data_IF_467499871420
#
_entry.id   IF_467499871420
#
_cell.length_a   1.000
_cell.length_b   1.000
_cell.length_c   1.000
_cell.angle_alpha   90.00
_cell.angle_beta   90.00
_cell.angle_gamma   90.00
#
_symmetry.space_group_name_H-M   'P 1'
#
loop_
_entity.id
_entity.type
_entity.pdbx_description
1 polymer ?
#
# COMPACT_ATOMS: atom_id res chain seq x y z
N UNK A 1 9.40 -26.19 11.80
CA UNK A 1 10.03 -25.07 10.94
C UNK A 1 9.13 -23.74 12.14
N UNK A 2 10.20 -22.90 11.93
CA UNK A 2 9.47 -22.03 13.48
C UNK A 2 8.58 -20.79 12.24
N UNK A 3 7.27 -21.16 12.73
CA UNK A 3 6.39 -19.82 12.18
C UNK A 3 6.68 -18.85 13.24
N UNK A 4 7.98 -17.71 12.82
CA UNK A 4 7.91 -16.65 13.67
C UNK A 4 7.14 -15.99 13.19
N UNK A 5 6.04 -15.84 13.61
CA UNK A 5 5.02 -14.15 13.47
C UNK A 5 5.67 -13.47 12.35
N UNK A 6 5.32 -13.27 11.24
CA UNK A 6 4.92 -12.39 10.16
C UNK A 6 4.26 -10.99 10.71
N UNK A 7 4.58 -10.28 11.82
CA UNK A 7 3.79 -8.75 12.03
C UNK A 7 3.76 -8.65 10.86
N UNK A 8 2.14 -8.01 10.34
CA UNK A 8 2.16 -7.47 8.86
C UNK A 8 3.16 -6.58 8.29
N UNK A 9 3.27 -4.95 10.01
CA UNK A 9 4.11 -4.37 9.54
C UNK A 9 5.73 -4.35 8.96
N UNK A 10 6.44 -5.27 9.38
CA UNK A 10 7.88 -5.08 9.34
C UNK A 10 7.98 -5.31 7.39
N UNK A 11 6.59 -5.37 6.64
CA UNK A 11 6.64 -5.33 5.03
C UNK A 11 7.35 -4.07 4.56
N UNK A 12 6.78 -2.92 4.79
CA UNK A 12 6.74 -2.05 4.40
C UNK A 12 8.04 -0.79 4.89
N UNK A 13 8.78 -0.67 3.52
CA UNK A 13 9.78 0.36 3.72
C UNK A 13 9.13 1.71 3.19
N UNK A 14 10.01 2.82 3.51
CA UNK A 14 9.78 4.47 2.73
C UNK A 14 10.22 4.34 1.39
N UNK A 15 8.83 4.37 0.27
CA UNK A 15 9.41 4.69 -0.95
C UNK A 15 7.79 4.34 -1.43
N UNK A 16 8.10 3.98 -2.72
CA UNK A 16 6.90 4.56 -3.76
C UNK A 16 6.14 2.99 -3.97
N UNK A 17 4.73 3.06 -4.05
CA UNK A 17 4.30 2.12 -4.15
C UNK A 17 3.08 1.82 -5.21
N UNK A 18 3.08 0.59 -6.21
CA UNK A 18 1.66 0.54 -6.21
C UNK A 18 1.10 -0.87 -6.98
N UNK A 19 0.04 -1.14 -6.00
CA UNK A 19 -0.26 -2.49 -5.50
C UNK A 19 -1.50 -3.20 -7.29
N UNK A 20 -1.47 -4.32 -7.77
CA UNK A 20 -1.66 -4.65 -9.01
C UNK A 20 -2.25 -6.12 -8.53
N UNK A 21 -3.05 -6.87 -9.73
CA UNK A 21 -3.59 -7.83 -9.30
C UNK A 21 -4.33 -8.08 -8.47
N UNK A 22 -4.73 -8.95 -7.75
CA UNK A 22 -5.72 -9.72 -7.06
C UNK A 22 -5.63 -9.20 -5.43
N UNK A 23 -6.72 -8.46 -4.82
CA UNK A 23 -6.61 -9.03 -2.96
C UNK A 23 -6.90 -10.55 -2.88
N UNK A 24 -6.04 -10.80 -1.57
CA UNK A 24 -5.78 -11.59 -0.93
C UNK A 24 -6.11 -11.74 0.47
N UNK A 25 -7.00 -12.32 1.23
CA UNK A 25 -7.36 -12.35 2.18
C UNK A 25 -6.34 -14.02 2.97
N UNK A 26 -6.00 -13.34 4.10
CA UNK A 26 -4.71 -14.02 4.82
C UNK A 26 -5.27 -14.11 6.34
N UNK A 27 -5.83 -15.02 6.94
CA UNK A 27 -5.66 -15.78 8.28
C UNK A 27 -4.08 -15.79 8.76
N UNK A 28 -4.23 -14.67 10.04
CA UNK A 28 -2.66 -14.29 11.22
C UNK A 28 -3.54 -15.33 12.14
N UNK A 29 -2.73 -16.51 12.65
CA UNK A 29 -3.09 -16.85 14.25
C UNK A 29 -3.81 -16.91 14.97
N UNK A 30 -2.91 -15.22 15.17
CA UNK A 30 -3.55 -14.39 16.11
C UNK A 30 -4.49 -13.35 16.21
N UNK A 31 -5.36 -13.27 14.64
CA UNK A 31 -5.89 -12.34 14.42
C UNK A 31 -7.18 -12.37 13.55
N UNK A 32 -8.54 -12.10 14.42
CA UNK A 32 -9.36 -12.72 13.80
C UNK A 32 -10.12 -12.48 13.06
N UNK A 33 -9.60 -11.02 12.74
CA UNK A 33 -9.70 -10.17 10.87
C UNK A 33 -8.50 -10.91 10.11
N UNK A 34 -8.89 -11.05 8.98
CA UNK A 34 -7.81 -11.24 7.74
C UNK A 34 -7.26 -9.79 7.31
N UNK A 35 -5.80 -10.10 7.11
CA UNK A 35 -5.31 -9.53 6.80
C UNK A 35 -5.16 -9.34 5.18
N UNK A 36 -5.31 -8.25 4.71
CA UNK A 36 -5.67 -8.66 2.82
C UNK A 36 -4.02 -8.01 2.10
N UNK A 37 -3.96 -8.94 1.13
CA UNK A 37 -2.25 -9.05 0.78
C UNK A 37 -2.70 -8.76 -0.92
N UNK A 38 -2.02 -7.66 -1.52
CA UNK A 38 -1.96 -7.51 -2.90
C UNK A 38 -0.37 -7.80 -3.47
N UNK A 39 -0.63 -8.40 -4.63
CA UNK A 39 0.82 -8.09 -4.93
C UNK A 39 1.06 -6.59 -5.41
N UNK A 40 2.37 -6.07 -6.00
CA UNK A 40 2.78 -4.77 -5.96
C UNK A 40 4.34 -4.72 -6.25
N UNK A 41 4.48 -3.54 -7.37
CA UNK A 41 5.49 -2.59 -7.10
C UNK A 41 6.12 -1.82 -6.52
N UNK A 42 7.51 -1.97 -5.85
CA UNK A 42 8.19 -1.22 -5.08
C UNK A 42 9.09 -0.32 -5.37
N UNK A 43 9.22 0.85 -5.25
CA UNK A 43 10.42 1.74 -5.22
C UNK A 43 10.99 2.22 -4.15
N UNK A 44 12.23 2.15 -3.50
CA UNK A 44 12.20 2.10 -2.11
C UNK A 44 14.62 2.37 -2.05
N UNK A 45 14.87 2.67 -1.05
CA UNK A 45 16.21 2.56 -0.51
C UNK A 45 16.48 1.83 0.13
N UNK A 46 17.59 0.78 -0.58
CA UNK A 46 18.18 -0.52 -0.47
C UNK A 46 19.86 -0.80 -0.21
N UNK A 47 20.28 -0.05 1.01
CA UNK A 47 21.76 0.03 0.98
C UNK A 47 22.37 1.22 0.38
N UNK A 48 21.20 2.75 0.55
CA UNK A 48 22.20 3.47 0.13
C UNK A 48 22.04 3.65 -1.31
N UNK A 49 21.30 2.62 -2.44
CA UNK A 49 20.53 2.80 -3.74
C UNK A 49 19.57 3.00 -3.75
N UNK A 50 18.93 3.55 -4.78
CA UNK A 50 17.37 2.93 -5.15
C UNK A 50 17.41 2.28 -6.10
N UNK A 51 16.58 1.32 -5.35
CA UNK A 51 15.91 0.20 -6.16
C UNK A 51 14.12 -0.33 -6.48
N UNK A 52 14.45 -1.07 -7.36
CA UNK A 52 12.72 -1.38 -7.83
C UNK A 52 13.00 -2.72 -7.45
N UNK A 53 11.71 -3.58 -7.10
CA UNK A 53 10.97 -5.19 -6.62
C UNK A 53 10.03 -4.95 -6.56
N UNK A 54 9.24 -6.37 -6.35
CA UNK A 54 8.26 -6.48 -6.62
C UNK A 54 7.61 -7.94 -5.67
N UNK A 55 6.89 -7.55 -5.30
CA UNK A 55 6.36 -8.82 -4.26
C UNK A 55 4.64 -8.36 -3.63
N UNK A 56 4.33 -9.00 -2.32
CA UNK A 56 2.86 -9.25 -1.56
C UNK A 56 3.14 -8.32 -0.73
N UNK A 57 2.73 -7.58 -0.72
CA UNK A 57 1.83 -6.51 0.68
C UNK A 57 1.07 -6.82 1.38
N UNK A 58 0.89 -6.90 2.53
CA UNK A 58 -0.20 -6.40 3.77
C UNK A 58 -1.02 -5.03 3.48
N UNK A 59 -1.86 -4.62 2.19
CA UNK A 59 -2.12 -3.43 2.18
C UNK A 59 -3.26 -3.28 3.33
N UNK A 60 -3.61 -4.02 4.24
CA UNK A 60 -4.42 -3.67 5.15
C UNK A 60 -3.71 -2.67 6.03
N UNK A 61 -2.52 -2.49 5.64
CA UNK A 61 -1.78 -1.83 6.93
C UNK A 61 -2.11 -0.03 6.56
N UNK A 62 -1.87 -0.38 5.83
CA UNK A 62 -2.56 1.17 4.70
C UNK A 62 -3.76 1.80 5.84
N UNK A 63 -4.81 0.96 6.49
CA UNK A 63 -5.95 1.58 6.56
C UNK A 63 -6.61 1.25 8.27
N UNK A 64 -5.01 0.81 8.99
CA UNK A 64 -4.92 0.97 10.48
C UNK A 64 -5.40 1.91 11.22
N UNK A 65 -5.75 1.79 12.58
CA UNK A 65 -6.03 2.29 13.53
C UNK A 65 -5.00 3.32 13.75
N UNK A 66 -3.73 2.62 13.69
CA UNK A 66 -2.23 3.49 13.85
C UNK A 66 -1.60 3.97 12.74
N UNK A 67 -2.13 3.88 11.11
CA UNK A 67 -1.70 4.44 10.33
C UNK A 67 -2.30 6.03 10.15
N UNK A 68 -1.53 6.72 9.30
CA UNK A 68 -1.80 7.93 8.83
C UNK A 68 -1.88 8.38 7.21
N UNK A 69 -3.61 9.06 6.63
CA UNK A 69 -3.41 9.44 5.84
C UNK A 69 -3.07 10.85 5.42
N UNK A 70 -1.95 11.38 4.45
CA UNK A 70 -1.95 12.44 3.98
C UNK A 70 -2.93 13.34 2.84
N UNK A 71 -3.19 14.18 2.94
CA UNK A 71 -3.79 14.28 2.09
C UNK A 71 -3.39 15.56 0.99
N UNK A 72 -3.68 16.18 0.07
CA UNK A 72 -3.19 16.74 -1.30
C UNK A 72 -2.69 18.45 -0.33
N UNK A 73 -3.25 18.97 0.57
CA UNK A 73 -3.43 19.91 1.02
C UNK A 73 -2.45 20.06 2.46
N UNK A 74 -1.82 18.42 2.93
CA UNK A 74 -0.91 18.38 3.97
C UNK A 74 -1.68 17.57 4.58
N UNK A 75 -3.03 18.08 5.41
CA UNK A 75 -4.00 17.48 6.16
C UNK A 75 -3.77 16.09 6.56
N UNK A 76 -3.58 15.53 7.74
CA UNK A 76 -3.67 14.14 8.52
C UNK A 76 -4.91 13.94 8.62
N UNK A 77 -4.90 12.77 8.49
CA UNK A 77 -6.07 11.94 8.70
C UNK A 77 -5.81 10.12 9.09
N UNK A 78 -6.57 9.81 10.58
CA UNK A 78 -6.60 8.41 10.80
C UNK A 78 -7.02 7.95 9.74
N UNK A 79 -6.12 6.45 9.24
CA UNK A 79 -6.31 5.68 7.75
C UNK A 79 -7.46 4.98 8.03
N UNK A 80 -7.48 4.27 9.24
CA UNK A 80 -9.03 3.28 9.10
C UNK A 80 -10.59 4.63 9.24
N UNK A 81 -10.04 5.57 9.32
CA UNK A 81 -11.70 6.62 8.89
C UNK A 81 -11.85 6.71 7.42
N UNK A 82 -10.92 6.28 6.17
CA UNK A 82 -10.93 5.94 4.94
C UNK A 82 -12.23 5.28 4.37
N UNK A 83 -12.48 4.55 5.00
CA UNK A 83 -13.63 3.21 4.52
C UNK A 83 -14.75 3.42 5.45
N UNK A 84 -15.47 3.11 5.47
CA UNK A 84 -16.63 2.80 5.88
C UNK A 84 -17.00 1.71 6.76
N UNK A 85 -16.81 2.11 8.22
CA UNK A 85 -16.87 0.98 8.94
C UNK A 85 -18.72 -0.09 8.81
N UNK A 86 -18.67 -1.07 8.81
CA UNK A 86 -20.14 -1.95 8.77
C UNK A 86 -20.99 -1.83 9.93
N UNK A 87 -22.03 -1.65 9.89
CA UNK A 87 -23.19 -1.27 11.53
C UNK A 87 -23.02 -2.09 12.46
N UNK A 88 -22.58 -3.45 12.06
CA UNK A 88 -22.29 -4.34 12.82
C UNK A 88 -20.56 -4.84 12.84
N UNK A 89 -19.65 -4.20 14.13
CA UNK A 89 -18.16 -4.13 14.40
C UNK A 89 -18.34 -6.04 14.80
N UNK A 90 -19.33 -6.33 14.80
CA UNK A 90 -18.81 -8.06 15.75
C UNK A 90 -19.12 -9.16 14.21
N UNK A 91 -19.23 -8.27 13.47
CA UNK A 91 -19.17 -9.49 12.19
C UNK A 91 -18.22 -9.46 11.64
N UNK A 92 -16.89 -10.25 11.98
CA UNK A 92 -15.58 -10.05 10.41
C UNK A 92 -15.26 -10.20 9.55
N UNK A 93 -16.75 -10.55 9.15
CA UNK A 93 -17.05 -10.87 7.57
C UNK A 93 -17.59 -9.57 7.07
N UNK A 94 -18.41 -8.87 7.25
CA UNK A 94 -18.75 -7.85 6.85
C UNK A 94 -17.40 -6.67 7.02
N UNK A 95 -16.87 -6.55 8.44
CA UNK A 95 -15.44 -5.81 8.01
C UNK A 95 -14.33 -6.13 6.97
N UNK A 96 -14.17 -7.62 7.14
CA UNK A 96 -13.30 -7.48 5.78
C UNK A 96 -13.57 -6.94 4.34
N UNK A 97 -15.10 -7.48 4.16
CA UNK A 97 -15.54 -7.13 2.98
C UNK A 97 -15.52 -5.97 2.66
N UNK A 98 -15.72 -5.02 4.21
CA UNK A 98 -15.49 -2.87 4.06
C UNK A 98 -14.20 -2.72 3.62
N UNK A 99 -13.35 -3.64 4.37
CA UNK A 99 -11.91 -3.31 3.65
C UNK A 99 -11.34 -3.72 2.38
N UNK A 100 -11.89 -4.87 2.08
CA UNK A 100 -11.22 -5.17 0.96
C UNK A 100 -12.35 -4.29 -0.75
N UNK A 101 -13.50 -4.11 -0.34
CA UNK A 101 -14.03 -2.95 -0.99
C UNK A 101 -13.15 -2.10 -0.93
N UNK A 102 -13.47 -0.96 -0.23
CA UNK A 102 -12.34 0.10 0.06
C UNK A 102 -10.80 0.15 -0.63
N UNK A 103 -10.41 -0.86 -0.58
CA UNK A 103 -8.39 -1.13 -1.34
C UNK A 103 -8.60 -1.59 -2.80
N UNK A 104 -10.00 -2.29 -3.15
CA UNK A 104 -10.01 -2.38 -4.23
C UNK A 104 -10.10 -1.24 -5.30
N UNK A 105 -11.50 -0.63 -4.49
CA UNK A 105 -12.20 1.07 -5.00
C UNK A 105 -10.46 2.15 -4.97
N UNK A 106 -10.02 2.43 -4.02
CA UNK A 106 -9.26 3.38 -3.81
C UNK A 106 -7.88 3.37 -4.01
N UNK A 107 -7.19 1.77 -3.44
CA UNK A 107 -6.01 1.75 -3.16
C UNK A 107 -4.98 0.83 -4.53
N UNK A 108 -5.98 -0.42 -5.45
CA UNK A 108 -5.27 -0.91 -5.90
C UNK A 108 -5.32 0.06 -7.63
N UNK A 109 -4.05 -0.39 -8.43
CA UNK A 109 -3.62 0.13 -9.25
C UNK A 109 -3.29 1.82 -8.97
N UNK A 110 -3.31 2.29 -7.99
CA UNK A 110 -3.55 3.66 -7.44
C UNK A 110 -2.03 3.83 -6.77
N UNK A 111 -1.09 4.90 -7.61
CA UNK A 111 0.46 4.73 -7.32
C UNK A 111 0.47 5.34 -5.34
N UNK A 112 0.97 5.43 -4.66
CA UNK A 112 0.78 5.68 -3.13
C UNK A 112 2.71 5.78 -2.95
N UNK A 113 2.87 7.08 -1.79
CA UNK A 113 3.91 7.12 -1.51
C UNK A 113 3.83 6.69 0.33
N UNK A 114 5.05 5.93 0.74
CA UNK A 114 4.77 5.99 2.02
C UNK A 114 5.89 6.56 2.36
N UNK A 115 5.75 7.71 3.49
CA UNK A 115 6.55 8.61 4.26
C UNK A 115 7.30 8.07 5.09
N UNK A 116 6.32 7.47 6.36
CA UNK A 116 7.30 7.08 7.10
C UNK A 116 6.69 5.88 7.61
N UNK A 117 7.65 4.97 8.17
CA UNK A 117 7.31 3.62 8.47
C UNK A 117 7.81 3.45 10.09
N UNK A 118 6.71 3.60 11.08
CA UNK A 118 7.00 2.69 12.72
C UNK A 118 6.48 1.96 12.97
N UNK A 119 7.41 1.14 13.20
CA UNK A 119 7.42 -0.62 13.87
C UNK A 119 5.82 -0.78 14.64
N UNK A 120 5.50 -0.08 15.89
CA UNK A 120 5.07 0.21 16.89
C UNK A 120 3.61 0.96 16.47
N UNK A 121 3.36 2.21 15.51
CA UNK A 121 2.87 3.30 15.26
C UNK A 121 2.31 3.33 13.91
N UNK A 122 2.28 2.41 13.05
CA UNK A 122 2.03 2.40 11.91
C UNK A 122 2.79 2.85 10.82
N UNK A 123 1.96 3.53 9.65
CA UNK A 123 2.50 4.17 8.49
C UNK A 123 2.00 5.27 8.15
N UNK A 124 2.59 5.94 7.41
CA UNK A 124 2.50 7.66 6.83
C UNK A 124 2.31 7.50 5.06
N UNK A 125 1.12 7.57 4.83
CA UNK A 125 0.75 7.43 3.59
C UNK A 125 0.18 8.40 2.62
N UNK A 126 1.12 8.61 1.65
CA UNK A 126 -0.39 9.58 0.83
C UNK A 126 -0.78 9.05 -0.91
N UNK A 127 -1.31 9.54 -1.61
CA UNK A 127 -1.59 9.08 -3.14
C UNK A 127 -0.44 9.54 -3.93
N UNK A 128 0.87 9.52 -5.09
CA UNK A 128 1.04 10.35 -5.81
C UNK A 128 0.45 9.88 -7.09
N UNK A 129 1.08 10.66 -8.31
CA UNK A 129 0.47 10.26 -9.64
C UNK A 129 1.14 9.19 -10.53
N UNK A 130 0.78 8.34 -11.39
CA UNK A 130 1.31 8.17 -11.85
C UNK A 130 2.61 8.38 -12.83
N UNK A 131 2.95 9.91 -12.79
CA UNK A 131 4.32 10.12 -13.39
C UNK A 131 5.05 10.43 -12.37
N UNK A 132 4.42 10.81 -11.01
CA UNK A 132 5.56 10.80 -10.03
C UNK A 132 5.81 9.14 -10.11
N UNK A 133 5.52 8.29 -10.05
CA UNK A 133 5.64 6.96 -9.83
C UNK A 133 6.82 6.80 -10.72
N UNK A 134 6.34 6.93 -12.25
CA UNK A 134 7.36 6.28 -12.96
C UNK A 134 8.87 7.19 -13.15
N UNK A 135 9.02 7.70 -12.57
CA UNK A 135 10.17 8.87 -12.57
C UNK A 135 10.86 8.09 -11.34
N UNK A 136 12.55 7.72 -12.01
CA UNK A 136 13.06 6.63 -11.80
C UNK A 136 14.60 7.69 -11.49
N UNK A 137 15.30 7.48 -10.16
CA UNK A 137 16.34 8.63 -10.20
C UNK A 137 17.34 7.92 -10.68
N UNK A 138 18.61 8.76 -10.88
CA UNK A 138 19.72 8.67 -11.28
C UNK A 138 20.39 7.38 -10.55
N UNK A 139 20.59 6.13 -11.06
CA UNK A 139 21.65 4.94 -10.68
C UNK A 139 20.51 3.98 -9.84
N UNK A 140 19.19 4.01 -10.60
CA UNK A 140 18.02 3.08 -10.09
C UNK A 140 19.00 1.76 -10.41
N UNK A 141 18.18 0.87 -9.55
CA UNK A 141 18.58 -0.98 -9.85
C UNK A 141 17.05 -1.32 -9.63
N UNK A 142 16.77 -1.83 -10.82
CA UNK A 142 15.84 -2.87 -11.31
C UNK A 142 15.89 -4.46 -11.27
N UNK A 143 15.97 -4.72 -9.88
CA UNK A 143 15.20 -6.32 -9.59
C UNK A 143 15.01 -6.96 -10.85
N UNK A 144 15.42 -8.37 -10.67
CA UNK A 144 14.45 -9.24 -11.94
C UNK A 144 13.52 -8.99 -12.60
N UNK A 145 11.92 -8.81 -11.11
CA UNK A 145 10.84 -9.04 -11.18
C UNK A 145 10.69 -7.42 -11.89
N UNK A 146 10.98 -6.56 -11.21
CA UNK A 146 10.82 -4.80 -11.92
C UNK A 146 11.74 -4.59 -13.00
N UNK A 147 12.17 -5.33 -13.55
CA UNK A 147 12.73 -5.38 -15.04
C UNK A 147 12.01 -5.03 -16.12
N UNK A 148 10.89 -5.25 -16.31
CA UNK A 148 10.20 -4.98 -17.30
C UNK A 148 9.56 -4.06 -17.41
N UNK A 149 8.76 -3.66 -16.20
CA UNK A 149 7.83 -2.03 -15.67
C UNK A 149 9.76 -1.18 -15.71
N UNK A 150 10.52 -1.17 -15.68
CA UNK A 150 11.60 -0.54 -15.82
C UNK A 150 12.01 -0.13 -17.31
N UNK A 151 11.91 -1.13 -17.74
CA UNK A 151 12.69 -1.07 -19.73
C UNK A 151 11.15 -0.66 -20.35
N UNK A 152 9.58 -0.54 -19.58
CA UNK A 152 8.70 -0.34 -20.51
C UNK A 152 7.18 0.69 -19.77
N UNK A 153 8.14 1.53 -18.90
CA UNK A 153 7.46 1.87 -17.68
C UNK A 153 5.83 2.60 -18.39
N UNK A 154 5.85 2.88 -19.63
CA UNK A 154 5.07 3.62 -20.79
C UNK A 154 3.61 2.41 -20.37
N UNK A 155 3.48 1.44 -20.71
CA UNK A 155 2.89 0.43 -20.82
C UNK A 155 2.20 0.03 -19.88
N UNK A 156 2.61 0.53 -19.02
CA UNK A 156 1.67 -0.05 -17.79
C UNK A 156 0.65 0.90 -17.23
N UNK A 157 -0.28 0.79 -17.05
CA UNK A 157 -1.56 1.56 -17.06
C UNK A 157 -1.54 1.95 -15.44
N UNK A 158 -1.63 2.90 -15.03
CA UNK A 158 -1.83 3.22 -13.17
C UNK A 158 -3.08 4.00 -13.33
N UNK A 159 -3.87 3.82 -12.36
CA UNK A 159 -5.06 5.09 -11.88
C UNK A 159 -4.58 6.14 -11.34
N UNK A 160 -5.67 7.00 -11.57
CA UNK A 160 -5.15 8.61 -10.94
C UNK A 160 -6.20 8.66 -10.20
N UNK A 161 -6.01 8.88 -9.03
CA UNK A 161 -7.04 9.56 -7.98
C UNK A 161 -7.84 10.91 -8.66
N UNK A 162 -8.70 11.19 -8.24
CA UNK A 162 -9.16 12.45 -8.84
C UNK A 162 -9.05 13.54 -7.74
N UNK A 163 -8.04 14.66 -8.25
CA UNK A 163 -7.99 15.17 -7.24
C UNK A 163 -9.11 15.79 -7.12
N UNK A 164 -9.30 15.75 -5.51
CA UNK A 164 -11.07 16.87 -5.06
C UNK A 164 -10.76 18.48 -5.79
N UNK A 165 -11.45 18.51 -7.05
CA UNK A 165 -11.63 19.70 -7.50
C UNK A 165 -12.48 19.82 -6.43
N UNK A 166 -12.07 21.36 -5.87
CA UNK A 166 -12.78 22.29 -5.09
C UNK A 166 -14.60 22.30 -5.92
N UNK A 167 -15.21 22.11 -5.19
CA UNK A 167 -17.09 22.39 -5.49
C UNK A 167 -16.81 23.95 -4.94
#
# INVERSE_FOLDING_TARGET
>A
MSDKDLQPLNTFTKGKYVFTGNLQERLLTDNPVPVIWADGLRMHLSDGKQVGDSGQFPVSDLILKSSVFLEDDGRKLEAHKLYTWPANLGITKDWTAAKTSFLQEFVLNFPIEIITVHPEQGLTWKFITPEQFKKFPENFEAKSAFKDFFANPETYFFLRRPLQDPK
#
